data_IF_413524012809
#
_entry.id   IF_413524012809
#
_cell.length_a   1.000
_cell.length_b   1.000
_cell.length_c   1.000
_cell.angle_alpha   90.00
_cell.angle_beta   90.00
_cell.angle_gamma   90.00
#
_symmetry.space_group_name_H-M   'P 1'
#
loop_
_entity.id
_entity.type
_entity.pdbx_description
1 polymer ?
#
# COMPACT_ATOMS: atom_id res chain seq x y z
N UNK A 1 -12.04 -2.56 -8.42
CA UNK A 1 -12.19 -1.31 -7.79
C UNK A 1 -12.11 -0.88 -6.65
N UNK A 2 -11.41 0.30 -6.48
CA UNK A 2 -10.98 0.62 -5.11
C UNK A 2 -12.32 1.86 -4.49
N UNK A 3 -13.01 1.70 -3.42
CA UNK A 3 -13.89 2.42 -2.86
C UNK A 3 -13.76 3.01 -1.80
N UNK A 4 -13.65 4.45 -1.43
CA UNK A 4 -13.26 5.19 -0.38
C UNK A 4 -14.97 5.52 -0.11
N UNK A 5 -15.35 5.44 1.38
CA UNK A 5 -16.55 5.77 1.99
C UNK A 5 -16.57 6.21 3.15
N UNK A 6 -16.36 7.67 3.50
CA UNK A 6 -16.33 8.25 4.66
C UNK A 6 -17.80 8.91 4.70
N UNK A 7 -17.79 7.86 6.32
CA UNK A 7 -18.98 8.19 6.98
C UNK A 7 -18.83 8.85 8.07
N UNK A 8 -19.53 10.18 8.37
CA UNK A 8 -19.23 11.63 9.23
C UNK A 8 -18.85 10.69 10.52
N UNK A 9 -17.53 11.62 10.34
CA UNK A 9 -16.73 11.27 11.71
C UNK A 9 -15.83 10.61 12.05
N UNK A 10 -15.64 9.00 11.19
CA UNK A 10 -15.15 8.34 11.21
C UNK A 10 -14.49 7.59 9.95
N UNK A 11 -12.94 7.83 9.95
CA UNK A 11 -11.42 7.56 9.11
C UNK A 11 -11.66 5.88 8.60
N UNK A 12 -12.78 6.07 7.36
CA UNK A 12 -12.91 4.39 6.64
C UNK A 12 -11.83 4.30 5.24
N UNK A 13 -11.05 2.93 5.49
CA UNK A 13 -9.96 2.65 4.50
C UNK A 13 -11.37 1.27 3.86
N UNK A 14 -12.07 1.35 2.97
CA UNK A 14 -12.57 0.15 2.48
C UNK A 14 -11.77 -0.26 1.42
N UNK A 15 -11.06 -1.55 1.85
CA UNK A 15 -9.85 -1.89 0.91
C UNK A 15 -10.90 -3.87 -0.02
N UNK A 16 -11.38 -3.69 -1.02
CA UNK A 16 -11.54 -4.72 -2.13
C UNK A 16 -10.57 -5.85 -2.51
N UNK A 17 -10.26 -6.87 -2.25
CA UNK A 17 -9.11 -7.77 -2.45
C UNK A 17 -9.81 -8.25 -4.03
N UNK A 18 -8.34 -8.23 -4.59
CA UNK A 18 -8.18 -9.06 -5.96
C UNK A 18 -8.44 -10.43 -6.26
N UNK A 19 -9.27 -11.45 -6.90
CA UNK A 19 -8.52 -12.57 -7.59
C UNK A 19 -7.65 -13.29 -7.08
N UNK A 20 -7.78 -14.67 -6.54
CA UNK A 20 -6.53 -15.67 -6.31
C UNK A 20 -5.95 -16.38 -7.25
N UNK A 21 -4.46 -15.89 -7.75
CA UNK A 21 -4.25 -17.07 -8.65
C UNK A 21 -2.61 -17.20 -8.36
N UNK A 22 -2.33 -18.20 -7.93
CA UNK A 22 -0.84 -18.92 -7.63
C UNK A 22 -0.48 -18.95 -5.93
N UNK A 23 -1.40 -19.82 -5.28
CA UNK A 23 -0.66 -20.72 -4.44
C UNK A 23 -0.28 -22.36 -4.89
N UNK A 24 1.17 -22.88 -5.64
CA UNK A 24 1.47 -23.66 -5.48
C UNK A 24 3.18 -23.70 -5.45
N UNK A 25 3.59 -23.92 -4.32
CA UNK A 25 5.29 -24.73 -4.14
C UNK A 25 6.44 -23.81 -4.08
N UNK A 26 6.85 -23.94 -3.04
CA UNK A 26 8.67 -24.00 -2.72
C UNK A 26 9.23 -23.10 -1.54
N UNK A 27 8.97 -22.73 -0.42
CA UNK A 27 9.68 -21.34 0.08
C UNK A 27 10.91 -22.06 0.62
N UNK A 28 12.17 -20.92 0.62
CA UNK A 28 13.43 -21.26 1.01
C UNK A 28 13.51 -19.95 1.98
N UNK A 29 14.01 -20.83 3.13
CA UNK A 29 14.17 -20.12 4.69
C UNK A 29 14.69 -18.39 4.36
N UNK A 30 14.77 -17.44 3.80
CA UNK A 30 15.04 -16.44 3.68
C UNK A 30 15.12 -15.25 2.39
N UNK A 31 13.48 -15.46 2.51
CA UNK A 31 12.89 -14.26 1.62
C UNK A 31 12.17 -12.78 2.41
N UNK A 32 12.24 -11.96 2.25
CA UNK A 32 11.39 -11.09 2.38
C UNK A 32 10.23 -11.12 2.23
N UNK A 33 9.21 -11.84 3.92
CA UNK A 33 8.01 -12.62 3.56
C UNK A 33 7.06 -11.98 3.16
N UNK A 34 6.91 -10.24 3.24
CA UNK A 34 5.08 -9.76 3.16
C UNK A 34 5.94 -8.81 2.43
N UNK A 35 5.32 -8.71 1.65
CA UNK A 35 5.07 -6.85 0.72
C UNK A 35 3.56 -6.76 0.62
N UNK A 36 3.08 -4.86 1.10
CA UNK A 36 2.49 -4.03 0.98
C UNK A 36 2.18 -4.16 0.03
N UNK A 37 1.10 -4.19 -0.66
CA UNK A 37 0.11 -3.79 -1.97
C UNK A 37 -0.48 -2.85 -2.27
N UNK A 38 -0.65 -2.06 -0.47
CA UNK A 38 -1.19 -0.86 -0.24
C UNK A 38 0.34 -0.28 0.35
N UNK A 39 0.90 1.04 -0.47
CA UNK A 39 2.08 1.15 0.41
C UNK A 39 1.84 1.77 1.96
N UNK A 40 2.21 1.43 2.91
CA UNK A 40 2.37 1.84 4.42
C UNK A 40 2.18 2.92 4.38
N UNK A 41 2.91 4.03 3.29
CA UNK A 41 3.50 5.35 3.71
C UNK A 41 1.95 5.93 3.56
N UNK A 42 0.78 5.24 2.52
CA UNK A 42 -0.35 5.90 2.61
C UNK A 42 -1.14 5.29 3.75
N UNK A 43 -1.06 4.47 4.41
CA UNK A 43 -2.25 3.74 5.55
C UNK A 43 -2.03 4.32 6.67
N UNK A 44 -0.21 4.86 6.82
CA UNK A 44 -0.39 5.71 7.89
C UNK A 44 -1.05 7.35 8.58
N UNK A 45 -1.59 7.44 7.24
CA UNK A 45 -2.59 8.51 6.95
C UNK A 45 -3.62 8.62 7.45
N UNK A 46 -4.25 7.08 7.45
CA UNK A 46 -5.52 6.98 7.81
C UNK A 46 -5.85 5.82 9.65
N UNK A 47 -4.58 5.80 10.29
CA UNK A 47 -5.03 5.90 11.16
C UNK A 47 -5.88 6.15 12.17
N UNK A 48 -6.45 5.63 13.27
CA UNK A 48 -7.06 6.52 14.22
C UNK A 48 -6.21 6.74 15.11
N UNK A 49 -6.92 7.28 16.59
CA UNK A 49 -6.07 7.78 17.58
C UNK A 49 -5.28 7.07 18.50
N UNK A 50 -5.21 5.19 18.08
CA UNK A 50 -4.37 4.10 18.56
C UNK A 50 -3.60 3.83 17.63
N UNK A 51 -3.18 4.29 16.26
CA UNK A 51 -2.84 4.14 15.31
C UNK A 51 -3.24 2.97 14.57
N UNK A 52 -4.05 2.48 14.42
CA UNK A 52 -4.50 1.06 14.07
C UNK A 52 -5.66 1.71 12.91
N UNK A 53 -5.93 0.69 12.13
CA UNK A 53 -6.98 0.91 10.99
C UNK A 53 -7.92 -0.12 11.23
N UNK A 54 -9.38 0.50 10.84
CA UNK A 54 -10.68 -0.54 10.73
C UNK A 54 -10.35 -1.41 8.94
N UNK A 55 -10.83 -2.27 9.36
CA UNK A 55 -10.46 -3.07 7.79
C UNK A 55 -11.65 -4.60 7.73
N UNK A 56 -11.67 -4.79 6.50
CA UNK A 56 -13.24 -5.63 6.31
C UNK A 56 -12.42 -6.37 5.06
N UNK A 57 -12.48 -7.50 4.94
CA UNK A 57 -12.02 -8.68 4.08
C UNK A 57 -13.33 -9.11 3.02
N UNK A 58 -13.86 -8.90 2.56
CA UNK A 58 -14.93 -8.99 1.29
C UNK A 58 -15.05 -10.39 1.14
N UNK A 59 -14.10 -11.13 1.02
CA UNK A 59 -13.63 -12.77 0.66
C UNK A 59 -14.28 -13.63 2.15
N UNK A 60 -13.60 -12.70 3.09
CA UNK A 60 -14.11 -13.64 4.51
C UNK A 60 -14.90 -13.10 5.35
N UNK A 61 -16.17 -12.87 4.64
CA UNK A 61 -17.36 -11.75 5.58
C UNK A 61 -17.13 -12.49 7.00
N UNK A 62 -17.19 -13.52 7.17
CA UNK A 62 -17.35 -14.47 8.88
C UNK A 62 -16.50 -13.62 9.41
N UNK A 63 -15.33 -13.43 9.26
CA UNK A 63 -13.99 -12.73 10.28
C UNK A 63 -14.79 -11.40 10.96
N UNK A 64 -15.83 -10.64 9.59
CA UNK A 64 -16.73 -9.51 9.95
C UNK A 64 -15.76 -8.58 10.09
N UNK A 65 -15.72 -7.07 10.61
CA UNK A 65 -15.30 -5.72 10.49
C UNK A 65 -14.01 -6.02 11.91
N UNK A 66 -12.47 -5.95 11.71
CA UNK A 66 -11.51 -5.53 12.49
C UNK A 66 -10.72 -4.91 12.59
N UNK A 67 -9.78 -4.13 13.71
CA UNK A 67 -8.75 -3.62 14.00
C UNK A 67 -7.47 -4.29 14.43
N UNK A 68 -6.62 -3.85 13.32
CA UNK A 68 -5.26 -3.64 13.07
C UNK A 68 -4.07 -2.61 13.23
N UNK A 69 -2.67 -3.07 13.34
CA UNK A 69 -1.55 -2.17 12.51
C UNK A 69 -1.53 -1.78 11.04
N UNK A 70 -1.30 -0.93 10.59
CA UNK A 70 -0.83 -0.33 9.34
C UNK A 70 0.35 -1.56 8.64
N UNK A 71 0.87 -2.10 9.44
CA UNK A 71 2.30 -2.78 8.85
C UNK A 71 1.50 -4.31 9.18
N UNK A 72 0.63 -4.68 9.36
CA UNK A 72 -0.10 -6.29 9.30
C UNK A 72 -1.50 -6.22 8.56
N UNK A 73 -1.32 -5.29 7.39
CA UNK A 73 -2.52 -5.14 6.80
C UNK A 73 -2.44 -4.72 5.30
N UNK A 74 -3.27 -5.33 4.68
CA UNK A 74 -2.74 -5.22 2.88
C UNK A 74 -1.41 -5.74 2.53
N UNK A 75 -1.15 -7.21 3.10
CA UNK A 75 -0.04 -7.59 2.76
C UNK A 75 -0.14 -8.82 1.90
N UNK A 76 0.67 -9.44 0.94
CA UNK A 76 0.85 -10.30 -0.04
C UNK A 76 2.54 -10.79 0.60
N UNK A 77 2.52 -12.32 0.46
CA UNK A 77 3.82 -12.91 0.03
C UNK A 77 3.65 -12.93 -0.89
N UNK A 78 5.33 -12.61 -1.57
CA UNK A 78 5.68 -13.26 -3.08
C UNK A 78 5.20 -12.21 -4.14
N UNK A 79 5.11 -10.66 -3.78
CA UNK A 79 4.53 -10.44 -4.88
C UNK A 79 5.44 -9.62 -5.96
N UNK A 80 6.13 -9.68 -5.34
CA UNK A 80 7.86 -9.09 -6.71
C UNK A 80 8.73 -10.43 -6.47
N UNK A 81 8.90 -11.50 -6.00
CA UNK A 81 9.41 -12.14 -6.36
C UNK A 81 10.04 -13.04 -7.80
N UNK A 82 10.62 -12.37 -8.80
CA UNK A 82 11.27 -13.15 -9.38
C UNK A 82 11.95 -13.93 -9.27
N UNK A 83 12.19 -14.96 -9.09
CA UNK A 83 13.04 -16.46 -9.46
C UNK A 83 13.51 -16.58 -10.86
N UNK A 84 14.74 -16.52 -11.27
CA UNK A 84 15.09 -16.39 -12.47
C UNK A 84 15.47 -18.36 -12.54
N UNK A 85 15.83 -17.91 -13.78
CA UNK A 85 15.65 -19.60 -14.52
C UNK A 85 16.77 -20.73 -13.84
N UNK A 86 17.47 -19.59 -13.17
CA UNK A 86 18.69 -20.11 -12.61
C UNK A 86 19.13 -20.77 -11.54
N UNK A 87 17.93 -19.72 -10.78
CA UNK A 87 17.73 -20.21 -9.23
C UNK A 87 17.50 -18.48 -8.52
N UNK A 88 18.60 -17.70 -9.49
CA UNK A 88 19.13 -16.38 -9.27
C UNK A 88 17.46 -15.31 -8.27
N UNK A 89 17.96 -14.70 -7.31
CA UNK A 89 16.63 -13.50 -7.46
C UNK A 89 17.23 -12.37 -8.05
N UNK A 90 16.25 -11.51 -8.51
CA UNK A 90 16.21 -10.20 -9.12
C UNK A 90 15.10 -9.51 -8.08
N UNK A 91 16.22 -8.53 -7.37
CA UNK A 91 15.40 -7.49 -6.76
C UNK A 91 15.70 -6.22 -6.83
N UNK A 92 15.86 -5.98 -8.21
CA UNK A 92 15.91 -4.80 -9.30
C UNK A 92 14.60 -3.77 -9.08
N UNK A 93 13.30 -4.96 -8.93
CA UNK A 93 12.55 -4.13 -9.42
C UNK A 93 12.34 -3.30 -7.45
N UNK A 94 12.41 -4.74 -6.64
CA UNK A 94 12.02 -4.16 -5.17
C UNK A 94 13.13 -2.82 -4.54
N UNK A 95 13.89 -2.62 -5.20
CA UNK A 95 14.99 -1.57 -4.36
C UNK A 95 14.42 -0.08 -5.44
N UNK A 96 13.68 -0.70 -6.55
CA UNK A 96 13.33 0.74 -7.64
C UNK A 96 11.93 1.22 -6.39
N UNK A 97 11.19 0.03 -6.75
CA UNK A 97 10.00 0.27 -6.00
C UNK A 97 10.02 1.41 -4.81
N UNK A 98 10.99 0.54 -3.35
CA UNK A 98 11.27 1.12 -2.43
C UNK A 98 12.00 2.64 -2.63
N UNK A 99 12.38 3.02 -3.48
CA UNK A 99 13.01 4.51 -4.11
C UNK A 99 11.74 5.23 -4.59
N UNK A 100 10.94 5.14 -5.16
CA UNK A 100 9.91 5.61 -5.87
C UNK A 100 8.52 5.82 -4.39
N UNK A 101 8.84 4.90 -3.48
CA UNK A 101 7.61 4.35 -2.78
C UNK A 101 8.36 6.20 -1.58
N UNK A 102 10.07 6.26 -1.73
CA UNK A 102 10.28 7.00 -0.50
C UNK A 102 10.58 8.36 -1.26
N UNK A 103 10.48 9.02 -1.99
CA UNK A 103 10.22 10.16 -3.24
C UNK A 103 8.63 10.74 -3.13
N UNK A 104 8.02 9.97 -3.39
CA UNK A 104 6.29 9.51 -3.74
C UNK A 104 6.06 9.84 -1.76
N UNK A 105 6.47 9.46 -1.07
CA UNK A 105 5.82 9.78 0.50
C UNK A 105 5.83 10.97 0.69
N UNK A 106 7.10 11.73 0.57
CA UNK A 106 7.12 13.38 0.76
C UNK A 106 6.34 14.09 0.01
N UNK A 107 5.83 14.30 -1.44
CA UNK A 107 4.92 14.33 -2.20
C UNK A 107 3.52 14.28 -2.07
N UNK A 108 3.29 13.20 -0.98
CA UNK A 108 2.21 12.76 -0.81
C UNK A 108 1.95 13.72 0.62
N UNK A 109 2.75 13.59 1.46
CA UNK A 109 2.58 14.53 2.59
C UNK A 109 2.29 15.85 2.28
N UNK A 110 2.70 16.51 1.71
CA UNK A 110 2.64 17.66 0.82
C UNK A 110 0.96 18.08 0.64
N UNK A 111 0.34 16.76 -0.18
CA UNK A 111 -0.73 16.83 -0.56
C UNK A 111 -1.49 17.03 0.74
N UNK A 112 -1.38 16.25 1.31
CA UNK A 112 -1.83 16.24 2.70
C UNK A 112 -2.39 17.36 3.46
N UNK A 113 -1.26 17.53 3.75
CA UNK A 113 -0.94 19.06 4.49
C UNK A 113 -1.41 20.30 3.53
N UNK A 114 -1.80 20.01 2.58
CA UNK A 114 -2.67 20.92 2.19
C UNK A 114 -3.74 20.97 1.94
N UNK A 115 -4.46 19.57 1.55
CA UNK A 115 -5.91 19.50 1.55
C UNK A 115 -6.12 19.59 2.65
N UNK A 116 -5.54 19.12 3.72
CA UNK A 116 -6.11 19.84 5.41
C UNK A 116 -6.34 20.82 5.73
N UNK A 117 -5.92 21.82 4.65
CA UNK A 117 -6.10 23.34 5.13
C UNK A 117 -7.04 23.68 3.72
N UNK A 118 -7.65 22.85 3.17
CA UNK A 118 -8.26 23.17 2.14
C UNK A 118 -7.98 23.86 0.94
N UNK A 119 -6.87 23.56 0.86
CA UNK A 119 -6.11 23.93 -0.02
C UNK A 119 -5.52 23.32 -1.14
N UNK A 120 -5.18 23.82 -2.46
CA UNK A 120 -4.84 22.63 -3.62
C UNK A 120 -3.11 22.71 -3.59
N UNK A 121 -2.29 21.40 -3.73
CA UNK A 121 -0.78 21.28 -3.15
C UNK A 121 -0.02 21.92 -4.73
N UNK A 122 0.60 23.05 -3.74
CA UNK A 122 2.03 23.55 -5.12
C UNK A 122 2.97 22.70 -4.83
N UNK A 123 2.85 21.89 -6.41
CA UNK A 123 3.77 20.72 -6.57
C UNK A 123 4.63 21.70 -7.92
N UNK A 124 6.03 21.51 -7.39
CA UNK A 124 6.92 21.54 -9.05
C UNK A 124 6.89 20.63 -9.78
N UNK A 125 6.98 20.88 -10.39
CA UNK A 125 7.86 20.40 -11.89
C UNK A 125 7.60 18.48 -11.90
N UNK A 126 8.82 18.86 -10.75
CA UNK A 126 9.51 16.88 -10.81
C UNK A 126 8.91 16.16 -9.30
N UNK A 127 8.26 17.23 -8.25
CA UNK A 127 7.53 16.89 -7.52
C UNK A 127 6.20 15.97 -8.06
N UNK A 128 4.81 16.69 -9.21
CA UNK A 128 3.92 16.34 -9.83
C UNK A 128 4.76 15.25 -10.84
N UNK A 129 5.58 14.96 -11.61
CA UNK A 129 6.07 13.70 -11.89
C UNK A 129 6.56 12.71 -11.27
N UNK A 130 7.12 12.61 -10.04
CA UNK A 130 6.91 11.36 -8.80
C UNK A 130 5.81 10.79 -8.82
N UNK A 131 4.84 12.13 -8.41
CA UNK A 131 3.28 11.61 -8.18
C UNK A 131 2.73 10.76 -9.12
N UNK A 132 2.70 11.70 -10.39
CA UNK A 132 2.43 10.71 -11.68
C UNK A 132 2.46 9.77 -12.19
N UNK A 133 4.06 9.28 -12.06
CA UNK A 133 4.55 7.91 -12.14
C UNK A 133 4.26 6.81 -10.68
N UNK A 134 4.54 7.49 -9.54
CA UNK A 134 3.49 6.29 -8.75
C UNK A 134 2.59 6.06 -8.33
N UNK A 135 1.29 7.11 -8.60
CA UNK A 135 0.16 6.71 -9.01
C UNK A 135 -0.34 5.94 -10.43
N UNK A 136 0.77 5.68 -11.12
CA UNK A 136 0.68 5.16 -12.54
C UNK A 136 0.72 3.68 -11.57
N UNK A 137 1.66 3.44 -11.09
CA UNK A 137 2.13 1.91 -10.82
C UNK A 137 0.88 1.44 -9.49
N UNK A 138 0.01 1.97 -9.06
CA UNK A 138 -0.63 1.60 -8.17
C UNK A 138 -2.40 1.30 -8.54
#
# INVERSE_FOLDING_TARGET
MLGIVQVAGLRFLIVVVKDPQDDLRFTPMNLPKRHHYVPEMLQKNFVDDEAKLWAFDSRNRTKGVWRSTHENLFLEGHLYSHVNADGTKDATLEAWFSELEGEAATVVQKIIASARRGHYPNLTKTERQIWDFFFYQQ
#
